data_IF_413612501672
#
_entry.id   IF_413612501672
#
_cell.length_a   1.000
_cell.length_b   1.000
_cell.length_c   1.000
_cell.angle_alpha   90.00
_cell.angle_beta   90.00
_cell.angle_gamma   90.00
#
_symmetry.space_group_name_H-M   'P 1'
#
loop_
_entity.id
_entity.type
_entity.pdbx_description
1 polymer ?
#
# COMPACT_ATOMS: atom_id res chain seq x y z
N UNK A 1 -20.84 -1.88 -3.36
CA UNK A 1 -19.66 -1.45 -4.57
C UNK A 1 -18.46 -0.63 -3.93
N UNK A 2 -17.66 -0.61 -4.74
CA UNK A 2 -16.51 0.31 -4.44
C UNK A 2 -16.74 0.77 -5.63
N UNK A 3 -16.88 2.26 -5.64
CA UNK A 3 -17.53 2.91 -6.47
C UNK A 3 -15.47 3.25 -7.08
N UNK A 4 -15.94 3.53 -8.58
CA UNK A 4 -14.70 3.59 -9.60
C UNK A 4 -13.64 5.05 -9.04
N UNK A 5 -14.10 5.54 -8.41
CA UNK A 5 -13.15 6.39 -7.65
C UNK A 5 -11.87 5.32 -6.95
N UNK A 6 -12.44 5.22 -5.76
CA UNK A 6 -11.67 4.08 -4.98
C UNK A 6 -11.35 3.30 -5.32
N UNK A 7 -11.15 2.90 -6.87
CA UNK A 7 -10.29 1.66 -7.45
C UNK A 7 -9.39 2.76 -8.15
N UNK A 8 -9.59 4.17 -8.42
CA UNK A 8 -8.68 4.58 -9.30
C UNK A 8 -7.87 5.08 -8.12
N UNK A 9 -7.79 5.51 -6.96
CA UNK A 9 -7.33 5.83 -5.54
C UNK A 9 -6.29 4.82 -5.05
N UNK A 10 -6.96 3.69 -5.18
CA UNK A 10 -5.94 2.16 -5.12
C UNK A 10 -4.40 2.08 -5.65
N UNK A 11 -5.32 2.37 -6.81
CA UNK A 11 -4.16 1.85 -8.16
C UNK A 11 -3.35 3.11 -7.98
N UNK A 12 -2.57 4.07 -7.58
CA UNK A 12 -2.35 5.22 -7.70
C UNK A 12 -1.44 4.73 -6.72
N UNK A 13 -2.04 4.45 -5.49
CA UNK A 13 -1.48 4.34 -3.91
C UNK A 13 -0.30 3.32 -4.45
N UNK A 14 -0.80 2.08 -5.17
CA UNK A 14 -0.13 0.93 -5.03
C UNK A 14 1.21 0.92 -6.01
N UNK A 15 0.79 2.08 -6.94
CA UNK A 15 2.03 2.17 -7.69
C UNK A 15 3.38 3.17 -7.43
N UNK A 16 2.91 4.26 -6.37
CA UNK A 16 3.89 4.82 -5.75
C UNK A 16 4.24 3.92 -4.65
N UNK A 17 3.88 3.31 -3.98
CA UNK A 17 4.37 1.86 -2.93
C UNK A 17 5.77 0.68 -3.80
N UNK A 18 5.02 0.57 -4.66
CA UNK A 18 6.21 -0.09 -5.80
C UNK A 18 7.04 0.75 -5.96
N UNK A 19 7.10 1.88 -6.39
CA UNK A 19 7.94 3.27 -6.54
C UNK A 19 9.02 3.55 -5.88
N UNK A 20 8.32 3.18 -4.37
CA UNK A 20 9.43 3.44 -3.02
C UNK A 20 9.86 2.28 -2.88
N UNK A 21 9.95 1.11 -3.33
CA UNK A 21 9.73 -0.08 -2.52
C UNK A 21 10.30 -1.26 -3.99
N UNK A 22 11.10 -0.51 -4.83
CA UNK A 22 11.01 -1.41 -6.15
C UNK A 22 12.08 -2.86 -5.68
N UNK A 23 12.34 -2.96 -4.97
CA UNK A 23 13.02 -4.07 -4.60
C UNK A 23 13.19 -5.35 -3.81
N UNK A 24 11.44 -4.84 -3.49
CA UNK A 24 10.79 -5.96 -2.91
C UNK A 24 9.02 -5.86 -3.94
N UNK A 25 9.35 -7.41 -4.01
CA UNK A 25 7.95 -7.82 -4.36
C UNK A 25 6.97 -8.13 -3.93
N UNK A 26 5.69 -7.55 -4.23
CA UNK A 26 4.51 -7.55 -3.16
C UNK A 26 3.62 -8.38 -3.72
N UNK A 27 3.07 -9.77 -2.93
CA UNK A 27 2.13 -10.46 -3.52
C UNK A 27 0.41 -9.47 -3.62
N UNK A 28 0.64 -9.71 -5.31
CA UNK A 28 -0.65 -8.70 -5.51
C UNK A 28 -1.78 -9.37 -5.32
N UNK A 29 -2.17 -10.42 -5.02
CA UNK A 29 -3.09 -11.07 -4.21
C UNK A 29 -3.24 -10.43 -3.04
N UNK A 30 -2.03 -10.48 -1.82
CA UNK A 30 -2.13 -9.93 -0.42
C UNK A 30 -2.50 -7.94 -0.57
N UNK A 31 -1.92 -7.56 -1.32
CA UNK A 31 -2.24 -5.86 -1.88
C UNK A 31 -3.84 -5.82 -2.25
N UNK A 32 -4.34 -6.93 -3.10
CA UNK A 32 -5.90 -6.83 -3.12
C UNK A 32 -6.72 -7.02 -1.98
N UNK A 33 -6.04 -7.29 -1.08
CA UNK A 33 -6.81 -7.17 0.09
C UNK A 33 -6.93 -6.13 1.00
N UNK A 34 -5.87 -5.63 1.33
CA UNK A 34 -5.37 -4.29 1.76
C UNK A 34 -6.42 -3.28 1.11
N UNK A 35 -6.68 -3.64 -0.03
CA UNK A 35 -7.61 -2.62 -0.54
C UNK A 35 -8.94 -2.14 -0.08
N UNK A 36 -8.36 -0.84 0.54
CA UNK A 36 -9.76 0.01 1.34
C UNK A 36 -9.11 -0.38 2.74
N UNK A 37 -8.17 -0.96 2.95
CA UNK A 37 -7.72 -1.45 4.52
C UNK A 37 -6.29 -1.02 4.53
N UNK A 38 -6.65 0.34 5.10
CA UNK A 38 -4.84 1.26 5.15
C UNK A 38 -3.98 0.06 6.44
N UNK A 39 -4.66 -0.25 7.66
CA UNK A 39 -4.24 -1.08 8.66
C UNK A 39 -3.35 -2.26 8.28
N UNK A 40 -4.03 -3.16 7.09
CA UNK A 40 -3.44 -4.15 6.65
C UNK A 40 -2.49 -3.98 5.65
N UNK A 41 -2.50 -2.63 4.71
CA UNK A 41 -1.64 -2.51 3.67
C UNK A 41 -0.31 -1.84 4.27
N UNK A 42 -0.72 -1.30 5.82
CA UNK A 42 1.01 -0.76 6.61
C UNK A 42 1.17 -2.31 7.19
N UNK A 43 0.78 -3.24 7.37
CA UNK A 43 1.03 -4.76 8.16
C UNK A 43 2.02 -5.17 6.81
N UNK A 44 1.28 -4.99 5.65
CA UNK A 44 1.67 -5.97 4.78
C UNK A 44 2.98 -5.67 4.13
N UNK A 45 3.43 -3.99 4.05
CA UNK A 45 4.36 -3.31 3.47
C UNK A 45 5.47 -3.48 4.75
N UNK A 46 4.94 -3.60 6.25
CA UNK A 46 6.45 -3.72 7.71
C UNK A 46 6.59 -5.19 7.69
N UNK A 47 5.73 -5.97 6.91
CA UNK A 47 6.03 -7.74 7.03
C UNK A 47 7.36 -7.87 5.58
N UNK A 48 7.50 -6.99 4.14
CA UNK A 48 8.19 -6.97 3.62
C UNK A 48 9.56 -6.09 3.75
N UNK A 49 9.36 -5.03 4.30
CA UNK A 49 9.71 -4.13 4.08
C UNK A 49 11.12 -4.62 5.64
N UNK A 50 10.27 -4.67 6.59
CA UNK A 50 11.02 -4.74 8.12
C UNK A 50 10.45 -3.71 8.74
N UNK A 51 10.07 -2.26 8.01
CA UNK A 51 10.28 -0.90 8.41
C UNK A 51 9.94 -0.55 9.45
N UNK A 52 9.70 0.45 10.19
CA UNK A 52 8.53 0.82 11.24
C UNK A 52 7.17 1.24 10.35
N UNK A 53 6.31 0.64 11.34
CA UNK A 53 4.43 0.93 11.01
C UNK A 53 4.73 2.62 10.29
N UNK A 54 5.31 3.32 11.73
CA UNK A 54 5.20 4.88 12.05
C UNK A 54 5.65 5.45 10.27
N UNK A 55 7.21 5.01 10.00
CA UNK A 55 7.71 5.52 8.95
C UNK A 55 6.85 5.14 7.02
N UNK A 56 6.44 3.69 7.40
CA UNK A 56 5.13 3.05 5.84
C UNK A 56 4.07 4.16 6.29
N UNK A 57 3.71 4.76 7.17
CA UNK A 57 2.54 5.42 7.18
C UNK A 57 2.69 7.00 6.82
N UNK A 58 4.00 7.37 7.00
CA UNK A 58 4.26 8.59 6.61
C UNK A 58 4.43 8.65 5.08
N UNK A 59 4.78 7.72 4.66
CA UNK A 59 5.18 7.92 3.34
C UNK A 59 3.50 7.48 2.53
N UNK A 60 2.76 6.64 3.00
CA UNK A 60 1.43 6.06 2.53
C UNK A 60 0.37 7.64 2.92
N UNK A 61 0.22 8.41 3.89
CA UNK A 61 -0.02 9.57 3.71
C UNK A 61 0.55 10.51 3.15
N UNK A 62 1.36 10.70 2.67
CA UNK A 62 2.35 11.69 2.06
C UNK A 62 1.58 11.39 0.53
N UNK A 63 1.03 10.14 0.12
CA UNK A 63 0.65 10.01 -1.66
C UNK A 63 -0.68 9.98 -1.13
N UNK A 64 -1.50 10.46 -0.24
CA UNK A 64 -2.96 10.51 -0.14
C UNK A 64 -3.52 11.99 -0.54
#
# INVERSE_FOLDING_TARGET
MATDAMNESWRRILEQIQSVWTEIEFDDKELKKARGNLRVMIDLIQQQTGEPREDILQKITSFL
#
